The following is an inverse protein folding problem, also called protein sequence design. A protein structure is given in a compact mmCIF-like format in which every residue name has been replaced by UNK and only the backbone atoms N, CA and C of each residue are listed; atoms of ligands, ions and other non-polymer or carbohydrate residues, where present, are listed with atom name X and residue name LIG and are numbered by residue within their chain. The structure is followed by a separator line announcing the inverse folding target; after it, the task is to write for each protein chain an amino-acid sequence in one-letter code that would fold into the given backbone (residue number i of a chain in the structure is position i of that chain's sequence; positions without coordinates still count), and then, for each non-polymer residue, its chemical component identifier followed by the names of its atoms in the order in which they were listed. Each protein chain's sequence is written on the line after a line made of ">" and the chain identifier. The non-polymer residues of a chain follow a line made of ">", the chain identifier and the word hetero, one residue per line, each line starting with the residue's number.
data_IF_771179433040
#
_entry.id   IF_771179433040
#
_cell.length_a   1.000
_cell.length_b   1.000
_cell.length_c   1.000
_cell.angle_alpha   90.00
_cell.angle_beta   90.00
_cell.angle_gamma   90.00
#
_symmetry.space_group_name_H-M   'P 1'
#
loop_
_entity.id
_entity.type
_entity.pdbx_description
1 polymer ?
#
# COMPACT_ATOMS: atom_id res chain seq x y z
N UNK A 1 11.61 -15.27 74.10
CA UNK A 1 11.46 -14.46 73.25
C UNK A 1 10.67 -14.36 71.96
N UNK A 2 9.47 -14.34 71.84
CA UNK A 2 8.89 -15.01 70.39
C UNK A 2 9.78 -14.18 68.76
N UNK A 3 10.56 -15.07 68.42
CA UNK A 3 10.78 -14.67 67.02
C UNK A 3 9.93 -14.33 65.97
N UNK A 4 9.38 -13.48 65.47
CA UNK A 4 8.87 -13.31 64.76
C UNK A 4 9.55 -13.85 63.15
N UNK A 5 8.99 -14.31 62.33
CA UNK A 5 10.07 -14.66 60.90
C UNK A 5 9.35 -13.68 60.26
N UNK A 6 10.26 -13.18 59.33
CA UNK A 6 9.68 -12.01 58.14
C UNK A 6 8.97 -13.22 57.35
N UNK A 7 7.80 -11.85 57.17
CA UNK A 7 7.06 -12.61 55.46
C UNK A 7 7.94 -12.78 54.84
N UNK A 8 7.74 -13.81 53.53
CA UNK A 8 8.28 -13.59 52.26
C UNK A 8 7.44 -13.07 51.03
N UNK A 9 8.23 -12.16 51.03
CA UNK A 9 7.80 -11.42 49.73
C UNK A 9 8.70 -11.54 48.06
N UNK A 10 7.28 -11.56 47.20
CA UNK A 10 7.94 -11.32 45.97
C UNK A 10 7.29 -10.48 45.11
N UNK A 11 8.25 -10.16 43.93
CA UNK A 11 7.52 -9.08 42.84
C UNK A 11 7.12 -9.62 41.15
N UNK A 12 6.08 -9.26 41.04
CA UNK A 12 6.05 -9.87 39.70
C UNK A 12 5.93 -8.38 38.47
N UNK A 13 6.80 -8.28 37.88
CA UNK A 13 6.98 -6.74 36.99
C UNK A 13 7.09 -6.67 36.01
N UNK A 14 6.58 -7.75 34.78
CA UNK A 14 6.79 -7.94 33.62
C UNK A 14 6.44 -6.96 32.73
N UNK A 15 6.90 -6.48 31.59
CA UNK A 15 5.90 -5.95 30.54
C UNK A 15 5.32 -6.82 29.58
N UNK A 16 4.21 -6.75 29.39
CA UNK A 16 3.37 -7.63 28.51
C UNK A 16 3.04 -6.83 27.31
N UNK A 17 2.41 -7.50 25.98
CA UNK A 17 1.93 -7.05 25.05
C UNK A 17 0.41 -5.92 25.33
N UNK A 18 -0.22 -5.69 24.49
CA UNK A 18 -1.71 -5.42 24.46
C UNK A 18 -2.55 -6.21 24.49
N UNK A 19 -3.53 -6.49 25.61
CA UNK A 19 -4.63 -7.34 25.49
C UNK A 19 -3.76 -9.23 26.44
N UNK A 20 -2.48 -8.73 26.97
CA UNK A 20 -2.28 -10.43 27.37
C UNK A 20 -2.25 -9.79 28.89
N UNK A 21 -2.50 -11.29 29.49
CA UNK A 21 -2.83 -11.07 31.12
C UNK A 21 -2.26 -12.27 31.77
N UNK A 22 -1.79 -11.95 33.15
CA UNK A 22 -1.04 -13.28 33.86
C UNK A 22 -2.31 -13.18 35.08
N UNK A 23 -2.43 -14.24 35.29
CA UNK A 23 -3.71 -14.92 36.50
C UNK A 23 -2.41 -15.34 37.95
N UNK A 24 -2.58 -14.63 39.00
CA UNK A 24 -2.01 -14.56 40.26
C UNK A 24 -3.04 -15.15 41.41
N UNK A 25 -3.09 -16.27 42.27
CA UNK A 25 -4.14 -17.03 43.15
C UNK A 25 -5.54 -16.73 42.57
N UNK A 26 -5.94 -16.64 41.24
CA UNK A 26 -7.29 -16.71 40.86
C UNK A 26 -7.37 -15.19 40.58
N UNK A 27 -6.43 -14.32 40.56
CA UNK A 27 -6.69 -12.96 40.16
C UNK A 27 -5.89 -12.66 38.98
N UNK A 28 -7.36 -11.95 37.96
CA UNK A 28 -6.87 -11.46 36.70
C UNK A 28 -5.84 -10.51 36.79
N UNK A 29 -4.96 -10.32 36.11
CA UNK A 29 -4.10 -9.05 36.22
C UNK A 29 -3.77 -8.58 34.43
N UNK A 30 -4.25 -7.70 34.35
CA UNK A 30 -4.22 -6.62 33.14
C UNK A 30 -4.43 -4.96 32.72
N UNK A 31 -4.19 -4.66 31.10
CA UNK A 31 -4.63 -3.42 31.20
C UNK A 31 -5.61 -2.49 31.93
N UNK A 32 -6.20 -3.48 32.90
CA UNK A 32 -7.77 -2.51 33.50
C UNK A 32 -7.06 -2.77 34.99
N UNK A 33 -6.70 -3.93 35.17
CA UNK A 33 -5.99 -4.27 36.64
C UNK A 33 -4.52 -4.81 36.68
N UNK A 34 -3.63 -3.48 36.47
CA UNK A 34 -2.26 -3.70 36.44
C UNK A 34 -1.05 -3.98 37.61
N UNK A 35 -2.06 -3.73 38.56
CA UNK A 35 -1.43 -3.68 39.83
C UNK A 35 -2.26 -4.51 40.81
N UNK A 36 -1.14 -5.14 42.29
CA UNK A 36 -2.11 -5.49 42.92
C UNK A 36 -1.17 -6.60 44.06
N UNK A 37 -1.67 -7.03 45.10
CA UNK A 37 -0.89 -7.51 46.06
C UNK A 37 -1.42 -8.82 46.44
N UNK A 38 -0.93 -10.24 46.08
CA UNK A 38 -2.04 -10.99 46.80
C UNK A 38 -1.24 -11.76 47.66
N UNK A 39 -1.73 -12.65 48.32
CA UNK A 39 -1.64 -13.42 49.97
C UNK A 39 -1.67 -14.70 49.92
N UNK A 40 -0.52 -15.36 50.45
CA UNK A 40 -0.38 -16.91 50.48
C UNK A 40 -0.81 -17.25 51.62
N UNK A 41 -1.40 -17.92 52.19
CA UNK A 41 -1.35 -18.33 53.20
C UNK A 41 -0.57 -19.48 53.83
N UNK A 42 0.01 -19.92 54.65
CA UNK A 42 1.33 -20.84 54.84
C UNK A 42 2.11 -21.09 54.27
N UNK A 43 2.21 -19.79 52.79
CA UNK A 43 3.07 -19.93 51.81
C UNK A 43 4.46 -20.54 52.17
N UNK A 44 4.83 -20.25 53.08
CA UNK A 44 6.48 -20.00 53.32
C UNK A 44 7.29 -21.64 53.55
N UNK A 45 7.96 -22.06 53.66
CA UNK A 45 8.52 -23.33 54.20
C UNK A 45 8.33 -23.37 55.42
N UNK A 46 8.16 -21.97 56.46
CA UNK A 46 8.19 -22.28 57.66
C UNK A 46 7.00 -21.88 57.99
N UNK A 47 5.70 -22.28 57.40
CA UNK A 47 4.00 -22.12 57.71
C UNK A 47 3.87 -20.35 57.81
N UNK A 48 4.49 -19.37 57.87
CA UNK A 48 3.83 -18.10 57.65
C UNK A 48 3.22 -17.89 56.55
N UNK A 49 2.69 -16.95 56.22
CA UNK A 49 1.64 -16.05 55.15
C UNK A 49 2.91 -15.68 53.95
N UNK A 50 2.75 -15.50 52.74
CA UNK A 50 3.99 -14.75 52.01
C UNK A 50 2.53 -14.03 51.22
N UNK A 51 3.59 -12.96 50.68
CA UNK A 51 3.15 -12.01 49.41
C UNK A 51 3.51 -12.10 47.70
N UNK A 52 2.73 -11.84 47.42
CA UNK A 52 3.27 -11.28 45.67
C UNK A 52 2.50 -10.14 45.66
N UNK A 53 3.94 -9.24 45.62
CA UNK A 53 2.99 -7.96 44.87
C UNK A 53 3.04 -7.88 43.02
N UNK A 54 2.04 -7.46 42.48
CA UNK A 54 2.47 -7.60 41.38
C UNK A 54 2.19 -6.14 40.29
N UNK A 55 2.95 -5.96 39.49
CA UNK A 55 2.96 -4.32 38.78
C UNK A 55 3.28 -4.46 37.54
N UNK A 56 2.63 -5.21 36.69
CA UNK A 56 2.69 -5.27 35.29
C UNK A 56 2.87 -3.52 35.00
N UNK A 57 3.66 -3.77 33.36
CA UNK A 57 3.50 -2.73 32.26
C UNK A 57 3.17 -3.69 30.88
N UNK A 58 2.93 -2.74 30.40
CA UNK A 58 2.24 -3.03 28.68
C UNK A 58 2.70 -2.59 27.87
N UNK A 59 3.14 -2.58 26.68
CA UNK A 59 3.81 -1.70 25.29
C UNK A 59 3.16 -1.24 25.01
N UNK A 60 3.78 -0.38 24.16
CA UNK A 60 1.92 0.68 23.46
C UNK A 60 1.63 -0.23 22.35
N UNK A 61 0.94 0.11 22.10
CA UNK A 61 0.40 -0.88 20.63
C UNK A 61 1.00 -0.28 19.53
N UNK A 62 1.62 -1.52 18.63
CA UNK A 62 2.39 -0.92 17.56
C UNK A 62 2.00 -0.74 15.97
N UNK A 63 1.61 0.61 15.63
CA UNK A 63 0.86 1.01 14.87
C UNK A 63 2.11 1.54 13.38
N UNK A 64 1.28 1.23 12.47
CA UNK A 64 2.41 1.35 10.93
C UNK A 64 0.93 2.11 10.00
N UNK A 65 1.25 2.78 8.83
CA UNK A 65 1.01 3.44 7.86
C UNK A 65 1.76 3.26 6.84
N UNK A 66 0.91 2.66 5.64
CA UNK A 66 1.04 2.57 4.40
C UNK A 66 0.24 3.71 3.93
N UNK A 67 0.72 5.18 3.07
CA UNK A 67 0.13 5.41 2.25
C UNK A 67 0.92 5.72 0.72
N UNK A 68 0.30 5.67 -0.04
CA UNK A 68 0.88 5.20 -1.66
C UNK A 68 -0.34 5.74 -2.49
N UNK A 69 0.54 6.39 -3.75
CA UNK A 69 -0.58 7.18 -4.90
C UNK A 69 0.26 5.63 -6.18
N UNK A 70 -0.31 4.78 -6.77
CA UNK A 70 -0.20 4.05 -7.88
C UNK A 70 -0.66 4.14 -8.82
N UNK A 71 -0.14 3.99 -10.07
CA UNK A 71 -1.04 3.96 -11.63
C UNK A 71 -2.23 3.39 -11.35
N UNK A 72 -3.09 3.77 -12.39
CA UNK A 72 -4.15 2.73 -12.47
C UNK A 72 -3.52 1.43 -12.86
N UNK A 73 -4.82 0.09 -12.78
CA UNK A 73 -4.25 -0.88 -12.79
C UNK A 73 -3.34 -1.74 -11.28
N UNK A 74 -2.81 -0.77 -11.16
CA UNK A 74 -1.62 -1.53 -9.84
C UNK A 74 -2.27 -1.91 -8.87
N UNK A 75 -1.22 -2.78 -8.32
CA UNK A 75 -1.86 -3.26 -6.75
C UNK A 75 -0.79 -3.08 -5.81
N UNK A 76 -0.58 -3.46 -4.18
CA UNK A 76 0.07 -3.53 -3.27
C UNK A 76 -0.45 -4.75 -2.66
N UNK A 77 0.55 -5.86 -2.26
CA UNK A 77 0.22 -6.80 -1.57
C UNK A 77 0.93 -6.33 0.32
N UNK A 78 -0.11 -6.68 1.08
CA UNK A 78 0.64 -6.45 2.30
C UNK A 78 -0.45 -7.94 3.24
N UNK A 79 0.23 -8.37 3.93
CA UNK A 79 -0.14 -9.44 4.26
C UNK A 79 -0.85 -10.83 4.30
N UNK A 80 -0.43 -10.87 2.50
CA UNK A 80 -1.45 -11.65 2.09
C UNK A 80 -2.57 -10.83 1.29
N UNK A 81 -3.30 -10.21 1.64
CA UNK A 81 -4.10 -9.31 0.86
C UNK A 81 -3.60 -8.48 -0.13
N UNK A 82 -4.44 -8.32 -0.98
CA UNK A 82 -4.30 -7.32 -1.79
C UNK A 82 -4.76 -6.27 -2.02
N UNK A 83 -4.50 -5.28 -1.96
CA UNK A 83 -4.66 -4.45 -2.41
C UNK A 83 -4.88 -3.23 -3.26
N UNK A 84 -5.98 -3.08 -4.20
CA UNK A 84 -6.04 -2.07 -5.41
C UNK A 84 -7.17 -1.11 -5.94
N UNK A 85 -7.13 -0.60 -6.98
CA UNK A 85 -8.43 0.13 -6.91
C UNK A 85 -10.06 -0.39 -6.72
N UNK A 86 -10.02 -1.34 -6.68
CA UNK A 86 -11.58 -2.09 -5.66
C UNK A 86 -11.00 -2.05 -4.30
N UNK A 87 -10.25 -2.28 -3.64
CA UNK A 87 -9.90 -2.01 -2.27
C UNK A 87 -8.63 -1.21 -1.55
N UNK A 88 -8.62 -0.17 -2.13
CA UNK A 88 -7.89 0.99 -1.80
C UNK A 88 -7.39 1.23 -0.13
N UNK A 89 -8.27 0.64 0.53
CA UNK A 89 -7.77 1.05 2.01
C UNK A 89 -8.58 -0.57 3.25
N UNK A 90 -7.91 -0.28 3.92
CA UNK A 90 -7.71 -1.52 4.97
C UNK A 90 -6.64 -1.72 5.91
N UNK A 91 -7.15 -2.50 7.05
CA UNK A 91 -6.08 -2.53 8.28
C UNK A 91 -5.33 -4.14 8.24
N UNK A 92 -4.50 -4.19 8.39
CA UNK A 92 -3.95 -5.64 8.80
C UNK A 92 -2.80 -5.97 10.48
N UNK A 93 -3.57 -7.19 10.72
CA UNK A 93 -2.51 -7.37 12.27
C UNK A 93 -1.63 -8.18 12.06
N UNK A 94 -0.37 -8.11 11.95
CA UNK A 94 0.66 -8.87 11.44
C UNK A 94 1.27 -9.52 12.88
N UNK A 95 1.35 -10.67 13.49
CA UNK A 95 2.04 -10.97 14.67
C UNK A 95 2.89 -11.36 14.87
N UNK A 96 2.99 -11.12 16.13
CA UNK A 96 4.91 -10.20 16.71
C UNK A 96 5.44 -9.58 15.56
N UNK A 97 4.93 -8.53 15.07
CA UNK A 97 5.47 -7.66 13.84
C UNK A 97 6.14 -6.20 14.83
N UNK A 98 5.93 -6.27 15.72
CA UNK A 98 6.84 -5.30 16.62
C UNK A 98 8.10 -5.60 17.29
N UNK A 99 9.08 -4.89 17.06
CA UNK A 99 10.16 -4.77 17.96
C UNK A 99 10.38 -5.46 19.11
N UNK A 100 9.00 -5.78 19.99
CA UNK A 100 9.39 -5.77 21.19
C UNK A 100 8.57 -7.71 20.94
N UNK A 101 8.07 -7.55 19.80
CA UNK A 101 7.73 -9.19 19.47
C UNK A 101 6.18 -9.48 19.71
N UNK A 102 5.89 -8.36 20.15
CA UNK A 102 3.88 -7.92 20.50
C UNK A 102 3.19 -8.08 19.05
N UNK A 103 2.39 -8.19 18.86
CA UNK A 103 1.55 -7.54 17.46
C UNK A 103 1.22 -6.54 16.30
N UNK A 104 1.65 -6.20 15.80
CA UNK A 104 1.29 -4.67 15.02
C UNK A 104 -0.05 -5.03 14.11
N UNK A 105 -0.34 -3.14 14.11
CA UNK A 105 -1.23 -3.08 13.21
C UNK A 105 -1.02 -2.16 11.89
N UNK A 106 -1.12 -2.67 11.41
CA UNK A 106 -0.61 -1.66 9.44
C UNK A 106 -1.90 -1.49 9.05
N UNK A 107 -2.38 -0.03 9.13
CA UNK A 107 -3.52 0.74 8.21
C UNK A 107 -2.90 1.18 6.43
N UNK A 108 -3.94 0.44 5.99
CA UNK A 108 -3.36 1.02 4.42
C UNK A 108 -4.04 1.87 3.72
N UNK A 109 -4.01 2.89 2.99
CA UNK A 109 -4.48 3.46 2.29
C UNK A 109 -4.18 4.22 0.59
N UNK A 110 -4.39 3.39 -0.32
CA UNK A 110 -3.90 3.75 -1.28
C UNK A 110 -4.24 4.26 -2.49
N UNK A 111 -4.03 5.79 -3.27
CA UNK A 111 -4.69 6.54 -4.16
C UNK A 111 -4.35 6.53 -5.34
N UNK A 112 -4.88 6.45 -6.47
CA UNK A 112 -4.56 6.51 -7.87
C UNK A 112 -4.09 7.50 -9.20
N UNK A 113 -3.07 7.86 -9.57
CA UNK A 113 -3.73 8.41 -10.44
C UNK A 113 -4.26 8.24 -11.90
N UNK A 114 -4.94 9.39 -12.09
CA UNK A 114 -5.79 9.04 -13.05
C UNK A 114 -5.12 8.86 -14.42
N UNK A 115 -5.67 8.29 -15.59
CA UNK A 115 -5.15 7.33 -16.37
C UNK A 115 -5.05 8.77 -17.62
N UNK A 116 -3.36 8.75 -18.13
CA UNK A 116 -3.10 10.08 -18.91
C UNK A 116 -3.35 9.60 -20.42
N UNK A 117 -4.52 10.86 -20.51
CA UNK A 117 -4.45 10.42 -22.16
C UNK A 117 -4.65 11.03 -22.94
N UNK A 118 -4.15 11.04 -24.05
CA UNK A 118 -3.45 11.99 -25.07
C UNK A 118 -4.37 11.50 -26.41
N UNK A 119 -4.43 12.58 -27.75
CA UNK A 119 -4.93 12.43 -28.89
C UNK A 119 -4.42 13.09 -29.77
N UNK A 120 -4.03 12.50 -31.17
CA UNK A 120 -3.30 12.89 -32.50
C UNK A 120 -4.03 13.16 -33.42
N UNK A 121 -4.63 13.78 -34.10
CA UNK A 121 -5.67 14.06 -34.76
C UNK A 121 -4.62 14.92 -35.78
N UNK A 122 -4.60 14.47 -37.13
CA UNK A 122 -4.28 14.70 -38.28
C UNK A 122 -4.43 14.61 -39.79
N UNK A 123 -4.67 15.66 -40.38
CA UNK A 123 -4.90 15.16 -41.76
C UNK A 123 -3.58 15.04 -42.55
N UNK A 124 -3.72 14.02 -43.50
CA UNK A 124 -2.33 13.65 -43.78
C UNK A 124 -2.50 13.64 -45.43
N UNK A 125 -1.71 13.87 -46.06
CA UNK A 125 -1.93 13.60 -47.73
C UNK A 125 -2.79 12.14 -48.14
N UNK A 126 -2.69 11.77 -48.98
CA UNK A 126 -2.73 10.50 -49.78
C UNK A 126 -1.50 9.99 -49.80
N UNK A 127 -1.34 8.75 -49.23
CA UNK A 127 0.05 8.32 -49.54
C UNK A 127 0.97 8.28 -48.21
N UNK A 128 0.41 9.15 -47.69
CA UNK A 128 1.34 9.81 -46.62
C UNK A 128 1.09 8.64 -45.20
N UNK A 129 1.87 8.38 -43.89
CA UNK A 129 1.97 7.78 -43.27
C UNK A 129 2.42 8.36 -41.85
N UNK A 130 1.78 8.27 -40.55
CA UNK A 130 2.54 8.45 -39.19
C UNK A 130 3.32 7.55 -38.36
N UNK A 131 4.14 7.30 -38.00
CA UNK A 131 4.38 6.37 -36.77
C UNK A 131 4.59 6.62 -35.75
N UNK A 132 3.41 5.82 -34.29
CA UNK A 132 3.41 5.98 -33.42
C UNK A 132 3.97 4.92 -32.37
N UNK A 133 4.84 4.84 -31.51
CA UNK A 133 5.32 3.80 -30.71
C UNK A 133 5.70 2.42 -31.55
N UNK A 134 6.31 2.68 -32.83
CA UNK A 134 6.36 1.82 -33.72
C UNK A 134 5.02 1.26 -34.52
N UNK A 135 3.91 1.60 -34.60
CA UNK A 135 3.34 1.42 -35.02
C UNK A 135 3.07 2.27 -36.18
N UNK A 136 2.53 1.43 -37.99
CA UNK A 136 2.69 2.75 -38.92
C UNK A 136 0.68 3.05 -38.91
N UNK A 137 0.53 3.75 -38.66
CA UNK A 137 -0.72 4.42 -39.15
C UNK A 137 -1.20 5.42 -40.65
N UNK A 138 -1.87 4.73 -41.50
CA UNK A 138 -1.92 4.95 -42.73
C UNK A 138 -3.76 5.11 -43.30
N UNK A 139 -4.12 5.33 -44.47
CA UNK A 139 -5.34 4.91 -44.98
C UNK A 139 -5.53 3.74 -44.82
N UNK A 140 -4.71 2.60 -44.42
CA UNK A 140 -5.54 1.25 -44.26
C UNK A 140 -5.64 0.73 -42.59
N UNK A 141 -4.72 1.79 -41.60
CA UNK A 141 -5.18 1.97 -40.40
C UNK A 141 -4.72 3.31 -39.98
N UNK A 142 -6.30 3.87 -40.57
CA UNK A 142 -6.50 5.37 -39.69
C UNK A 142 -6.32 5.39 -38.18
N UNK A 143 -6.70 4.91 -37.59
CA UNK A 143 -7.15 4.95 -36.28
C UNK A 143 -6.49 4.09 -35.27
N UNK A 144 -6.27 4.01 -34.43
CA UNK A 144 -6.21 3.11 -33.14
C UNK A 144 -6.11 3.83 -31.52
N UNK A 145 -4.95 2.99 -30.80
CA UNK A 145 -4.91 3.90 -29.79
C UNK A 145 -3.45 2.81 -29.00
N UNK A 146 -2.30 3.99 -28.82
CA UNK A 146 -0.95 3.34 -28.13
C UNK A 146 -0.78 3.71 -26.70
N UNK A 147 -0.30 2.71 -25.96
CA UNK A 147 0.45 2.64 -24.56
C UNK A 147 1.47 3.06 -24.62
N UNK A 148 2.04 4.25 -24.41
CA UNK A 148 3.35 4.50 -23.95
C UNK A 148 3.89 4.75 -22.78
N UNK A 149 4.62 3.66 -22.10
CA UNK A 149 5.37 3.31 -20.82
C UNK A 149 5.92 4.30 -20.50
N UNK A 150 5.84 4.62 -19.23
CA UNK A 150 6.15 5.39 -18.33
C UNK A 150 6.10 7.14 -18.64
N UNK A 151 5.28 7.04 -19.57
CA UNK A 151 4.98 8.51 -20.41
C UNK A 151 4.13 9.82 -19.48
N UNK A 152 3.29 9.19 -18.65
CA UNK A 152 2.86 10.61 -17.84
C UNK A 152 4.01 11.34 -16.56
N UNK A 153 3.82 12.60 -16.20
CA UNK A 153 4.57 12.65 -15.70
C UNK A 153 5.09 12.32 -14.08
N UNK A 154 3.65 11.44 -13.70
CA UNK A 154 4.24 10.73 -12.92
C UNK A 154 4.56 9.57 -12.80
N UNK A 155 5.16 8.83 -13.89
CA UNK A 155 5.70 7.61 -14.40
C UNK A 155 4.82 6.65 -14.88
N UNK A 156 3.47 7.11 -14.85
CA UNK A 156 2.75 5.94 -15.15
C UNK A 156 2.39 5.93 -16.65
N UNK A 157 2.05 5.11 -17.10
CA UNK A 157 1.89 4.80 -19.03
C UNK A 157 0.65 5.68 -19.21
N UNK A 158 0.95 6.26 -20.71
CA UNK A 158 -0.17 7.34 -21.00
C UNK A 158 -0.79 6.53 -22.34
N UNK A 159 -2.00 6.51 -22.38
CA UNK A 159 -2.78 5.86 -23.34
C UNK A 159 -3.23 7.14 -24.47
N UNK A 160 -2.68 6.83 -26.16
CA UNK A 160 -2.72 7.44 -26.43
C UNK A 160 -3.74 7.22 -27.98
N UNK A 161 -4.67 8.17 -28.18
CA UNK A 161 -5.67 8.18 -29.36
C UNK A 161 -4.71 8.73 -30.54
N UNK A 162 -5.13 7.87 -31.89
CA UNK A 162 -4.46 8.21 -32.94
C UNK A 162 -5.76 8.33 -34.25
N UNK A 163 -6.41 8.98 -34.62
CA UNK A 163 -7.30 9.69 -35.50
C UNK A 163 -6.49 10.27 -36.61
N UNK A 164 -6.46 9.87 -38.05
CA UNK A 164 -6.11 10.35 -39.11
C UNK A 164 -6.95 10.44 -40.19
N UNK A 165 -6.86 11.58 -41.27
CA UNK A 165 -7.87 11.70 -41.88
C UNK A 165 -6.82 12.23 -43.49
N UNK A 166 -7.54 11.53 -44.40
CA UNK A 166 -6.89 12.20 -45.63
C UNK A 166 -7.01 12.68 -46.91
N UNK A 167 -6.37 13.45 -47.45
CA UNK A 167 -6.26 14.59 -48.46
C UNK A 167 -5.75 13.83 -49.66
N UNK A 168 -6.67 13.64 -50.61
CA UNK A 168 -5.77 13.90 -52.07
C UNK A 168 -4.61 15.22 -52.51
N UNK A 169 -3.75 14.76 -52.99
CA UNK A 169 -2.99 15.52 -53.92
C UNK A 169 -3.51 16.06 -54.70
N UNK A 170 -3.70 17.68 -54.81
CA UNK A 170 -4.45 18.41 -56.70
C UNK A 170 -2.85 18.21 -57.10
N UNK A 171 -3.22 17.41 -58.16
CA UNK A 171 -2.29 17.82 -59.19
C UNK A 171 -2.84 18.24 -60.60
N UNK A 172 -2.09 19.65 -60.68
CA UNK A 172 -1.65 19.94 -61.90
C UNK A 172 -1.78 19.51 -62.99
N UNK A 173 -2.37 19.43 -63.94
CA UNK A 173 -1.89 18.72 -65.19
C UNK A 173 -1.58 19.76 -66.09
N UNK A 174 -0.07 20.20 -65.87
CA UNK A 174 0.28 21.17 -67.37
C UNK A 174 0.01 20.38 -68.22
N UNK A 175 -0.80 20.32 -69.13
CA UNK A 175 -1.16 20.31 -70.68
C UNK A 175 -0.81 21.67 -71.18
N UNK A 176 0.51 22.22 -71.17
CA UNK A 176 1.17 22.93 -71.89
C UNK A 176 1.44 22.47 -73.45
N UNK A 177 0.11 23.15 -74.44
CA UNK A 177 0.44 23.22 -75.96
C UNK A 177 1.34 23.90 -76.46
N UNK A 178 2.36 23.91 -76.22
CA UNK A 178 4.00 24.08 -76.65
C UNK A 178 3.41 24.64 -78.58
N UNK A 179 3.11 26.06 -78.91
CA UNK A 179 3.23 26.56 -79.87
C UNK A 179 4.36 26.18 -80.16
N UNK A 180 4.54 25.73 -81.77
CA UNK A 180 5.42 25.77 -82.53
C UNK A 180 6.73 26.68 -82.79
N UNK A 181 7.97 25.95 -81.94
CA UNK A 181 9.17 27.16 -82.12
C UNK A 181 9.72 27.66 -80.34
N UNK A 182 8.27 27.48 -78.89
CA UNK A 182 8.77 28.07 -78.16
C UNK A 182 9.33 26.42 -77.25
N UNK A 183 10.95 27.08 -76.75
CA UNK A 183 11.71 26.13 -75.82
C UNK A 183 11.28 26.52 -74.61
#
# INVERSE_FOLDING_TARGET
>A
AIEVLPEASASLSPTLCPGESRMVNGVVYDESNPAGTEVFPNGSVQGCDSTVNVNLSFYPEATGQITQVLCTGGSLIVNGTVYDEANPAGTEAIPGGSAQGCDSVVNVSLSFYPEATGQIAQVLCTGGSLVVNGTVYDQANPTGVEILPNASANGCDSLVEVALSFNDVVSFGLTGTLCPGES
#
